data_IF_985071638150
#
_entry.id   IF_985071638150
#
_cell.length_a   1.000
_cell.length_b   1.000
_cell.length_c   1.000
_cell.angle_alpha   90.00
_cell.angle_beta   90.00
_cell.angle_gamma   90.00
#
_symmetry.space_group_name_H-M   'P 1'
#
loop_
_entity.id
_entity.type
_entity.pdbx_description
1 polymer ?
#
# COMPACT_ATOMS: atom_id res chain seq x y z
N UNK A 1 -12.75 -24.91 -3.29
CA UNK A 1 -12.32 -24.17 -2.66
C UNK A 1 -12.09 -22.86 -3.71
N UNK A 2 -12.60 -21.59 -3.47
CA UNK A 2 -11.35 -20.08 -4.07
C UNK A 2 -10.65 -19.88 -3.45
N UNK A 3 -9.08 -19.40 -3.59
CA UNK A 3 -8.07 -18.71 -2.77
C UNK A 3 -9.12 -17.37 -2.74
N UNK A 4 -8.93 -16.79 -0.69
CA UNK A 4 -9.31 -15.54 -1.05
C UNK A 4 -8.22 -15.10 0.03
N UNK A 5 -8.23 -13.24 -0.58
CA UNK A 5 -7.00 -12.70 -0.38
C UNK A 5 -7.90 -11.75 0.87
N UNK A 6 -7.14 -11.74 2.13
CA UNK A 6 -7.23 -10.60 3.12
C UNK A 6 -6.12 -9.85 3.47
N UNK A 7 -6.63 -8.32 3.41
CA UNK A 7 -6.01 -7.29 3.61
C UNK A 7 -6.45 -6.47 4.62
N UNK A 8 -5.54 -6.25 5.21
CA UNK A 8 -5.35 -4.90 6.73
C UNK A 8 -4.52 -4.31 6.53
N UNK A 9 -5.11 -2.90 6.57
CA UNK A 9 -4.52 -1.90 6.44
C UNK A 9 -3.67 -1.85 7.98
N UNK A 10 -2.48 -1.74 8.57
CA UNK A 10 -1.32 -1.50 9.61
C UNK A 10 -1.53 -0.10 9.95
N UNK A 11 -0.88 0.88 8.72
CA UNK A 11 -0.84 2.22 8.74
C UNK A 11 -0.73 2.84 7.66
N UNK A 12 -1.69 3.63 7.78
CA UNK A 12 -1.80 5.08 6.97
C UNK A 12 -2.28 6.40 7.52
N UNK A 13 -0.59 7.19 7.05
CA UNK A 13 -0.32 8.38 7.57
C UNK A 13 0.14 9.07 6.52
N UNK A 14 -0.21 10.24 6.23
CA UNK A 14 -0.54 11.51 5.47
C UNK A 14 0.14 12.74 6.56
N UNK A 15 1.30 13.35 6.32
CA UNK A 15 1.76 14.92 6.19
C UNK A 15 1.71 15.99 5.08
N UNK A 16 1.58 17.02 5.41
CA UNK A 16 1.99 17.96 4.68
C UNK A 16 2.86 19.15 5.54
N UNK A 17 3.88 18.83 5.27
CA UNK A 17 4.64 20.19 5.77
C UNK A 17 4.93 21.15 5.04
N UNK A 18 5.51 22.74 5.48
CA UNK A 18 5.37 23.62 4.53
C UNK A 18 6.77 23.26 3.87
N UNK A 19 6.40 23.17 2.28
CA UNK A 19 6.88 22.39 0.84
C UNK A 19 7.02 21.46 0.78
N UNK A 20 6.98 20.23 1.39
CA UNK A 20 7.01 18.96 1.69
C UNK A 20 6.24 17.81 2.18
N UNK A 21 5.29 17.29 1.42
CA UNK A 21 4.08 16.57 2.13
C UNK A 21 4.73 15.30 1.88
N UNK A 22 4.86 14.03 2.84
CA UNK A 22 5.36 12.49 3.25
C UNK A 22 4.16 11.79 3.47
N UNK A 23 3.94 10.21 3.08
CA UNK A 23 2.99 9.64 3.46
C UNK A 23 3.53 7.91 3.24
N UNK A 24 2.99 7.44 4.56
CA UNK A 24 3.75 5.92 4.40
C UNK A 24 2.17 4.99 4.67
N UNK A 25 2.00 4.10 3.77
CA UNK A 25 0.84 3.12 4.09
C UNK A 25 1.73 1.24 4.21
N UNK A 26 1.57 1.12 4.75
CA UNK A 26 1.74 -0.13 5.40
C UNK A 26 0.15 -1.22 5.36
N UNK A 27 0.41 -2.50 4.60
CA UNK A 27 -0.63 -3.56 5.29
C UNK A 27 -0.29 -4.69 5.03
N UNK A 28 -1.04 -5.73 5.96
CA UNK A 28 -0.81 -7.41 5.86
C UNK A 28 -1.66 -7.94 4.97
N UNK A 29 -0.96 -8.62 3.98
CA UNK A 29 -1.59 -9.79 3.08
C UNK A 29 -1.97 -10.85 3.01
N UNK A 30 -2.69 -11.29 3.60
CA UNK A 30 -3.14 -12.63 3.58
C UNK A 30 -3.69 -13.69 2.96
N UNK A 31 -2.86 -14.46 1.72
CA UNK A 31 -3.73 -15.37 1.04
C UNK A 31 -4.05 -16.78 1.40
N UNK A 32 -5.31 -16.91 1.41
CA UNK A 32 -5.61 -18.37 1.98
C UNK A 32 -6.17 -19.36 1.00
N UNK A 33 -5.85 -20.33 0.69
CA UNK A 33 -6.59 -21.43 0.14
C UNK A 33 -7.13 -22.58 0.67
N UNK A 34 -8.62 -22.89 0.47
CA UNK A 34 -9.09 -24.27 1.30
C UNK A 34 -8.57 -23.20 3.19
N UNK A 35 -8.24 -24.23 4.31
CA UNK A 35 -7.95 -23.54 5.18
C UNK A 35 -5.99 -23.52 5.46
N UNK A 36 -5.37 -23.42 4.37
CA UNK A 36 -3.76 -23.30 4.54
C UNK A 36 -3.35 -21.69 4.23
N UNK A 37 -2.94 -21.27 4.74
CA UNK A 37 -2.17 -20.01 4.92
C UNK A 37 -1.40 -20.03 4.16
N UNK A 38 -1.48 -19.11 2.74
CA UNK A 38 0.35 -19.72 1.20
C UNK A 38 0.86 -18.85 1.39
N UNK A 39 0.50 -17.57 2.11
CA UNK A 39 1.19 -16.38 2.02
C UNK A 39 0.82 -15.34 3.56
N UNK A 40 1.78 -14.58 4.23
CA UNK A 40 1.16 -13.85 5.02
C UNK A 40 2.88 -13.08 5.26
N UNK A 41 2.63 -11.71 5.03
CA UNK A 41 3.60 -10.58 5.20
C UNK A 41 2.77 -9.32 4.97
N UNK A 42 3.35 -8.44 5.61
CA UNK A 42 3.31 -7.34 5.20
C UNK A 42 4.31 -6.41 4.46
N UNK A 43 3.40 -5.02 3.61
CA UNK A 43 3.82 -4.39 2.39
C UNK A 43 3.89 -2.72 3.27
N UNK A 44 5.05 -2.22 3.19
CA UNK A 44 5.11 -0.74 3.52
C UNK A 44 5.71 -0.04 2.52
N UNK A 45 4.76 0.88 2.32
CA UNK A 45 5.81 1.83 1.13
C UNK A 45 5.27 3.31 1.59
N UNK A 46 6.56 4.13 1.19
CA UNK A 46 6.44 5.52 1.48
C UNK A 46 6.86 6.16 0.27
N UNK A 47 6.26 7.35 0.09
CA UNK A 47 6.47 8.68 -0.87
C UNK A 47 5.98 10.14 -0.50
N UNK A 48 6.87 11.21 -1.09
CA UNK A 48 7.70 12.32 -0.48
C UNK A 48 6.59 13.01 -1.86
N UNK A 49 5.71 14.36 -2.29
CA UNK A 49 5.77 14.76 -2.65
C UNK A 49 5.74 16.53 -2.65
N UNK A 50 5.42 17.32 -3.73
CA UNK A 50 5.89 19.09 -3.43
C UNK A 50 4.54 19.31 -2.70
N UNK A 51 4.33 19.73 -1.44
CA UNK A 51 3.43 20.70 -0.83
C UNK A 51 3.42 21.71 -0.80
N UNK A 52 2.91 22.60 -1.51
CA UNK A 52 2.88 24.12 -1.50
C UNK A 52 1.75 24.41 -0.21
N UNK A 53 2.40 24.72 0.96
CA UNK A 53 1.70 25.00 2.17
C UNK A 53 1.05 26.77 2.25
N UNK A 54 1.53 27.21 1.06
CA UNK A 54 1.14 28.61 0.21
C UNK A 54 0.16 28.36 0.31
N UNK A 55 -0.72 27.93 -0.17
CA UNK A 55 -2.14 28.27 -1.21
C UNK A 55 -3.05 27.25 -0.79
N UNK A 56 -4.26 27.12 -1.59
CA UNK A 56 -5.51 26.36 -2.10
C UNK A 56 -5.22 24.95 -2.66
N UNK A 57 -3.91 24.53 -2.83
CA UNK A 57 -3.52 23.31 -3.65
C UNK A 57 -2.86 22.28 -2.86
N UNK A 58 -2.24 22.40 -1.36
CA UNK A 58 -1.92 21.48 -0.69
C UNK A 58 -3.08 20.06 -0.46
N UNK A 59 -4.23 20.58 0.11
CA UNK A 59 -5.35 19.19 0.01
C UNK A 59 -5.42 18.61 -1.09
N UNK A 60 -6.13 18.89 -2.49
CA UNK A 60 -6.16 18.09 -3.43
C UNK A 60 -4.63 17.49 -3.56
N UNK A 61 -3.44 18.33 -3.73
CA UNK A 61 -2.08 17.06 -3.59
C UNK A 61 -1.98 16.47 -2.49
N UNK A 62 -2.19 16.00 -1.61
CA UNK A 62 -2.29 15.38 -0.50
C UNK A 62 -3.70 14.25 -0.88
N UNK A 63 -4.69 14.41 -1.68
CA UNK A 63 -5.40 13.57 -1.38
C UNK A 63 -5.40 12.95 -2.90
N UNK A 64 -4.28 13.60 -3.95
CA UNK A 64 -3.96 13.05 -5.18
C UNK A 64 -2.65 12.17 -4.94
N UNK A 65 -1.70 12.48 -3.77
CA UNK A 65 -0.71 11.59 -3.11
C UNK A 65 -0.99 10.39 -2.49
N UNK A 66 -2.52 10.07 -2.51
CA UNK A 66 -2.60 8.52 -1.55
C UNK A 66 -2.88 6.98 -3.33
N UNK A 67 -3.17 8.07 -3.93
CA UNK A 67 -3.44 7.01 -5.29
C UNK A 67 -1.92 6.05 -5.50
N UNK A 68 -1.05 7.05 -5.92
CA UNK A 68 0.36 6.46 -6.09
C UNK A 68 0.89 5.56 -4.97
N UNK A 69 0.60 5.79 -3.10
CA UNK A 69 1.37 5.17 -2.36
C UNK A 69 0.70 3.59 -2.27
N UNK A 70 -1.16 3.51 -2.77
CA UNK A 70 -1.86 2.96 -3.09
C UNK A 70 -1.63 1.73 -4.02
N UNK A 71 -1.22 2.06 -5.23
CA UNK A 71 -0.17 1.71 -6.11
C UNK A 71 0.83 1.08 -6.20
N UNK A 72 1.77 1.94 -5.29
CA UNK A 72 3.08 1.29 -4.90
C UNK A 72 3.14 -0.07 -3.96
N UNK A 73 1.75 -0.05 -3.21
CA UNK A 73 1.65 -0.74 -2.05
C UNK A 73 1.95 -2.14 -2.72
N UNK A 74 0.37 -1.62 -3.77
CA UNK A 74 0.34 -2.99 -4.52
C UNK A 74 1.62 -3.78 -5.83
N UNK A 75 2.12 -2.71 -5.98
CA UNK A 75 3.32 -3.04 -6.99
C UNK A 75 4.27 -4.20 -6.03
N UNK A 76 4.74 -3.74 -4.64
CA UNK A 76 5.45 -4.00 -3.98
C UNK A 76 5.10 -5.69 -3.54
N UNK A 77 3.39 -6.04 -3.57
CA UNK A 77 2.79 -7.27 -3.18
C UNK A 77 3.12 -8.21 -4.28
N UNK A 78 3.04 -7.28 -5.35
CA UNK A 78 2.62 -8.04 -7.15
C UNK A 78 4.37 -8.39 -7.11
N UNK A 79 5.74 -7.40 -6.82
CA UNK A 79 6.69 -7.96 -6.64
C UNK A 79 7.17 -8.95 -5.95
N UNK A 80 6.70 -9.30 -5.14
CA UNK A 80 7.13 -10.46 -3.64
C UNK A 80 7.31 -11.77 -4.64
N UNK A 81 8.16 -12.47 -5.15
CA UNK A 81 7.95 -13.78 -5.59
C UNK A 81 7.50 -14.99 -4.40
N UNK A 82 7.43 -14.98 -3.53
CA UNK A 82 6.48 -15.66 -2.31
C UNK A 82 5.19 -15.24 -2.79
N UNK A 83 4.88 -14.36 -2.72
CA UNK A 83 3.16 -13.53 -3.60
C UNK A 83 2.76 -14.65 -4.69
N UNK A 84 3.86 -14.39 -5.73
CA UNK A 84 3.55 -14.64 -7.03
C UNK A 84 3.35 -16.10 -6.78
N UNK A 85 4.32 -17.04 -6.71
CA UNK A 85 4.29 -18.28 -6.71
C UNK A 85 3.29 -19.02 -5.71
N UNK A 86 2.65 -17.92 -4.18
CA UNK A 86 1.38 -18.98 -3.63
C UNK A 86 0.05 -18.18 -4.73
N UNK A 87 0.23 -17.42 -5.87
CA UNK A 87 -0.63 -17.08 -6.57
C UNK A 87 -0.63 -18.21 -7.52
N UNK A 88 0.19 -18.56 -8.18
CA UNK A 88 0.39 -19.18 -9.02
C UNK A 88 0.33 -21.06 -8.96
N UNK A 89 0.23 -21.14 -7.45
CA UNK A 89 0.23 -22.50 -6.67
C UNK A 89 -1.71 -23.16 -7.61
N UNK A 90 -1.54 -23.41 -8.24
CA UNK A 90 -2.49 -24.37 -9.04
C UNK A 90 -2.26 -25.60 -9.65
#
# INVERSE_FOLDING_TARGET
FRPSLNVLVTQNELTAGMGTGTGTIAARFTLIDGEKVEYDATKQVSSQWNSSFLGAIAIPNAANAYNPLVRDLLKALYSDPLFTQALNHK
#
